data_IF_031537534640
#
_entry.id   IF_031537534640
#
_cell.length_a   1.000
_cell.length_b   1.000
_cell.length_c   1.000
_cell.angle_alpha   90.00
_cell.angle_beta   90.00
_cell.angle_gamma   90.00
#
_symmetry.space_group_name_H-M   'P 1'
#
loop_
_entity.id
_entity.type
_entity.pdbx_description
1 polymer ?
#
# COMPACT_ATOMS: atom_id res chain seq x y z
N UNK A 1 -4.61 -22.56 -5.46
CA UNK A 1 -5.45 -21.88 -6.26
C UNK A 1 -4.13 -20.14 -5.97
N UNK A 2 -4.36 -19.70 -7.04
CA UNK A 2 -3.39 -18.52 -6.89
C UNK A 2 -4.50 -17.22 -6.40
N UNK A 3 -3.44 -16.12 -5.45
CA UNK A 3 -4.00 -15.11 -5.25
C UNK A 3 -3.14 -13.81 -5.48
N UNK A 4 -3.62 -13.00 -6.26
CA UNK A 4 -3.18 -11.77 -6.68
C UNK A 4 -3.50 -11.13 -5.85
N UNK A 5 -2.44 -9.71 -5.11
CA UNK A 5 -2.97 -8.42 -4.35
C UNK A 5 -1.90 -7.55 -5.05
N UNK A 6 -2.57 -6.05 -5.42
CA UNK A 6 -2.63 -4.89 -5.30
C UNK A 6 -2.15 -3.69 -4.45
N UNK A 7 -1.28 -3.17 -4.49
CA UNK A 7 -1.18 -2.08 -3.44
C UNK A 7 -0.68 -0.53 -4.22
N UNK A 8 -1.35 0.78 -3.70
CA UNK A 8 -0.67 1.43 -3.91
C UNK A 8 -1.02 3.03 -2.67
N UNK A 9 -0.05 3.95 -3.22
CA UNK A 9 -0.02 5.10 -2.20
C UNK A 9 0.11 6.37 -2.81
N UNK A 10 -0.24 7.35 -2.34
CA UNK A 10 -0.37 8.38 -2.45
C UNK A 10 -0.06 9.62 -1.93
N UNK A 11 0.81 11.06 -2.19
CA UNK A 11 0.43 12.12 -0.92
C UNK A 11 0.28 13.04 -1.98
N UNK A 12 -0.94 13.66 -1.89
CA UNK A 12 -1.33 14.83 -3.05
C UNK A 12 -2.01 16.01 -1.43
N UNK A 13 -1.47 17.59 -2.15
CA UNK A 13 -1.19 17.69 -3.37
C UNK A 13 0.09 18.25 -3.27
N UNK A 14 0.82 17.91 -1.76
CA UNK A 14 2.43 17.61 -2.14
C UNK A 14 2.80 16.99 -1.05
N UNK A 15 3.98 16.62 -1.22
CA UNK A 15 4.68 15.31 -0.97
C UNK A 15 6.19 15.77 -0.52
N UNK A 16 6.70 15.46 1.17
CA UNK A 16 5.75 15.17 1.97
C UNK A 16 4.49 16.09 2.57
N UNK A 17 4.06 15.68 3.57
CA UNK A 17 3.08 16.68 4.10
C UNK A 17 1.69 17.34 3.87
N UNK A 18 1.56 16.27 2.79
CA UNK A 18 0.48 16.34 2.12
C UNK A 18 -0.66 15.61 2.59
N UNK A 19 -1.70 15.00 2.09
CA UNK A 19 -2.81 13.78 2.66
C UNK A 19 -2.38 12.46 1.77
N UNK A 20 -1.83 11.76 2.53
CA UNK A 20 -1.12 10.16 2.31
C UNK A 20 -2.73 9.55 2.24
N UNK A 21 -2.61 8.84 1.59
CA UNK A 21 -3.70 7.60 1.30
C UNK A 21 -2.80 6.08 0.59
N UNK A 22 -3.42 4.66 1.10
CA UNK A 22 -3.15 4.01 0.84
C UNK A 22 -4.15 3.44 -0.04
N UNK A 23 -4.07 2.43 -1.00
CA UNK A 23 -5.24 1.27 -1.38
C UNK A 23 -4.60 -0.62 -1.45
N UNK A 24 -5.10 -1.02 -1.67
CA UNK A 24 -5.49 -2.45 -2.09
C UNK A 24 -6.22 -3.53 -2.47
N UNK A 25 -5.78 -3.78 -3.62
CA UNK A 25 -7.22 -4.71 -4.46
C UNK A 25 -6.42 -6.51 -4.04
N UNK A 26 -7.12 -7.04 -3.67
CA UNK A 26 -7.15 -8.75 -4.00
C UNK A 26 -8.09 -8.91 -4.56
N UNK A 27 -7.30 -9.79 -5.60
CA UNK A 27 -8.12 -10.71 -6.51
C UNK A 27 -7.58 -12.52 -6.24
N UNK A 28 -9.14 -12.93 -6.79
CA UNK A 28 -8.61 -14.70 -7.20
C UNK A 28 -9.53 -14.76 -7.71
N UNK A 29 -8.40 -15.59 -8.73
CA UNK A 29 -9.25 -16.22 -10.59
C UNK A 29 -9.69 -14.68 -11.03
N UNK A 30 -8.68 -13.91 -11.14
CA UNK A 30 -9.00 -12.61 -11.74
C UNK A 30 -10.33 -11.79 -11.80
N UNK A 31 -10.85 -12.31 -10.21
CA UNK A 31 -12.26 -11.05 -9.92
C UNK A 31 -11.68 -10.94 -8.58
N UNK A 32 -12.25 -9.47 -8.08
CA UNK A 32 -11.92 -8.63 -6.91
C UNK A 32 -12.63 -9.07 -5.90
N UNK A 33 -11.77 -9.81 -4.72
CA UNK A 33 -12.72 -10.54 -3.75
C UNK A 33 -12.43 -9.29 -2.15
N UNK A 34 -11.92 -8.47 -2.28
CA UNK A 34 -11.21 -7.63 -1.61
C UNK A 34 -10.82 -6.47 -1.59
N UNK A 35 -11.29 -5.34 -1.76
CA UNK A 35 -10.41 -4.08 -1.55
C UNK A 35 -10.53 -2.96 -0.33
N UNK A 36 -9.35 -1.79 0.29
CA UNK A 36 -9.05 -1.37 1.23
C UNK A 36 -8.55 -0.47 1.24
N UNK A 37 -8.97 0.83 1.60
CA UNK A 37 -8.24 2.07 1.22
C UNK A 37 -8.58 2.81 2.53
N UNK A 38 -7.62 4.11 2.63
CA UNK A 38 -7.72 5.12 3.50
C UNK A 38 -6.88 5.85 3.73
N UNK A 39 -7.05 6.72 4.84
CA UNK A 39 -5.54 7.52 5.01
C UNK A 39 -4.45 6.31 5.76
N UNK A 40 -3.32 7.28 5.19
CA UNK A 40 -1.97 5.94 5.68
C UNK A 40 -0.80 6.79 6.78
N UNK A 41 -1.53 8.23 7.19
CA UNK A 41 -0.89 9.00 8.17
C UNK A 41 -2.04 9.90 8.41
N UNK A 42 -1.87 10.97 9.69
CA UNK A 42 -2.30 12.25 10.45
C UNK A 42 -2.07 12.92 8.85
N UNK A 43 -3.11 13.91 8.07
CA UNK A 43 -3.03 14.93 7.37
C UNK A 43 -2.15 15.54 7.84
N UNK A 44 -0.98 16.40 6.88
CA UNK A 44 -0.09 17.42 6.92
C UNK A 44 0.95 16.71 7.73
N UNK A 45 1.07 15.41 8.44
CA UNK A 45 2.35 15.20 9.38
C UNK A 45 3.47 15.02 8.84
N UNK A 46 4.29 14.72 9.05
CA UNK A 46 6.14 13.93 9.02
C UNK A 46 5.61 12.87 8.13
N UNK A 47 4.60 11.94 9.21
CA UNK A 47 4.48 10.84 8.20
C UNK A 47 3.64 10.70 6.91
N UNK A 48 2.83 12.04 6.62
CA UNK A 48 2.24 12.09 5.13
C UNK A 48 3.47 12.16 4.09
N UNK A 49 3.66 10.87 3.65
CA UNK A 49 4.53 10.77 2.44
C UNK A 49 4.03 9.69 1.80
N UNK A 50 4.43 9.59 0.35
CA UNK A 50 4.27 9.11 -0.73
C UNK A 50 4.75 7.85 -0.48
N UNK A 51 5.77 7.12 0.49
CA UNK A 51 5.96 6.11 0.85
C UNK A 51 5.68 5.53 1.88
N UNK A 52 5.00 6.35 2.83
CA UNK A 52 4.50 5.63 4.06
C UNK A 52 3.44 5.06 3.10
N UNK A 53 2.38 5.90 2.66
CA UNK A 53 1.19 5.21 2.21
C UNK A 53 1.67 3.93 0.94
N UNK A 54 2.45 3.96 0.52
CA UNK A 54 3.33 2.66 0.00
C UNK A 54 3.27 1.70 0.47
N UNK A 55 4.29 1.44 1.85
CA UNK A 55 4.40 0.13 2.70
C UNK A 55 3.29 0.20 3.43
N UNK A 56 2.32 1.60 3.90
CA UNK A 56 0.90 1.15 4.66
C UNK A 56 -0.05 0.14 4.06
N UNK A 57 0.37 0.36 2.41
CA UNK A 57 -1.10 -0.19 1.39
C UNK A 57 -0.30 -1.76 1.19
N UNK A 58 0.76 -2.19 1.19
CA UNK A 58 1.84 -2.84 1.26
C UNK A 58 1.03 -3.90 2.21
N UNK A 59 1.11 -3.60 3.89
CA UNK A 59 0.86 -3.90 5.34
C UNK A 59 -0.34 -4.40 5.14
N UNK A 60 -1.24 -3.49 4.80
CA UNK A 60 -2.66 -3.86 4.56
C UNK A 60 -2.92 -4.81 4.03
N UNK A 61 -2.25 -5.09 2.77
CA UNK A 61 -2.50 -6.17 2.11
C UNK A 61 -2.83 -7.46 2.83
N UNK A 62 -1.10 -7.63 3.41
CA UNK A 62 -0.63 -8.68 3.54
C UNK A 62 -1.33 -9.06 4.86
N UNK A 63 -1.55 -7.92 5.95
CA UNK A 63 -2.33 -8.64 6.79
C UNK A 63 -4.11 -8.80 6.35
N UNK A 64 -4.56 -8.87 5.69
CA UNK A 64 -5.99 -9.36 5.05
C UNK A 64 -5.60 -10.56 4.90
N UNK A 65 -4.69 -10.68 3.86
CA UNK A 65 -4.54 -11.99 3.71
C UNK A 65 -4.15 -13.21 4.23
N UNK A 66 -3.61 -12.50 4.96
CA UNK A 66 -3.46 -13.66 6.66
C UNK A 66 -4.45 -14.02 7.21
N UNK A 67 -5.19 -12.84 7.60
CA UNK A 67 -6.65 -12.68 8.93
C UNK A 67 -7.31 -13.62 8.06
N UNK A 68 -7.77 -13.70 6.38
CA UNK A 68 -8.48 -14.72 5.46
C UNK A 68 -8.45 -15.50 5.42
N UNK A 69 -6.89 -16.11 5.92
CA UNK A 69 -7.05 -17.76 5.41
C UNK A 69 -5.80 -18.06 3.88
N UNK A 70 -5.43 -16.93 3.30
CA UNK A 70 -4.72 -16.85 2.14
C UNK A 70 -3.04 -16.91 2.41
N UNK A 71 -2.37 -17.44 3.82
CA UNK A 71 -1.05 -17.16 3.77
C UNK A 71 -0.98 -18.65 3.64
N UNK A 72 -1.95 -19.89 3.16
CA UNK A 72 -1.14 -21.34 2.61
C UNK A 72 -1.39 -21.34 1.04
N UNK A 73 -1.60 -20.47 0.40
CA UNK A 73 -1.83 -20.06 -1.12
C UNK A 73 -1.21 -19.80 -1.89
N UNK A 74 -0.60 -19.62 -3.13
CA UNK A 74 0.63 -18.84 -3.90
C UNK A 74 -0.08 -17.29 -3.95
N UNK A 75 0.71 -16.45 -3.72
CA UNK A 75 0.61 -15.43 -3.10
C UNK A 75 1.50 -14.72 -4.52
N UNK A 76 1.06 -13.07 -5.16
CA UNK A 76 1.76 -12.50 -6.07
C UNK A 76 1.13 -11.30 -5.18
N UNK A 77 2.03 -10.48 -4.78
CA UNK A 77 1.39 -8.95 -4.23
C UNK A 77 2.42 -8.01 -5.36
N UNK A 78 1.11 -7.35 -6.09
CA UNK A 78 2.05 -6.78 -7.02
C UNK A 78 1.98 -4.68 -6.61
N UNK A 79 2.87 -3.79 -7.01
CA UNK A 79 2.69 -2.38 -6.91
C UNK A 79 3.94 -1.99 -7.82
N UNK A 80 3.22 -0.89 -7.91
CA UNK A 80 4.36 0.10 -9.04
C UNK A 80 5.54 0.75 -8.04
N UNK A 81 5.79 0.90 -7.00
CA UNK A 81 6.93 1.58 -6.41
C UNK A 81 8.57 0.56 -6.21
N UNK A 82 9.41 0.54 -7.68
CA UNK A 82 10.29 0.40 -7.13
C UNK A 82 11.14 0.21 -6.15
N UNK A 83 11.57 1.44 -5.10
CA UNK A 83 11.71 1.16 -4.10
C UNK A 83 11.33 0.17 -3.09
N UNK A 84 9.95 0.41 -3.16
CA UNK A 84 9.40 -0.57 -1.90
C UNK A 84 9.74 -2.07 -2.24
N UNK A 85 9.45 -2.60 -3.89
CA UNK A 85 9.57 -3.95 -4.10
C UNK A 85 11.35 -4.33 -3.65
N UNK A 86 11.90 -3.26 -3.73
CA UNK A 86 13.35 -3.84 -4.38
C UNK A 86 14.10 -3.73 -2.59
N UNK A 87 13.47 -2.84 -1.61
CA UNK A 87 13.78 -2.58 -0.15
C UNK A 87 13.18 -4.38 0.39
N UNK A 88 12.02 -4.43 -0.13
CA UNK A 88 11.77 -5.78 0.39
C UNK A 88 12.28 -6.91 -0.17
N UNK A 89 12.84 -6.76 -1.36
CA UNK A 89 13.49 -8.16 -1.41
C UNK A 89 14.87 -7.95 -1.09
N UNK A 90 15.50 -7.15 -0.06
CA UNK A 90 16.78 -6.56 0.45
C UNK A 90 18.11 -6.09 -0.75
N UNK A 91 17.59 -5.66 -1.95
CA UNK A 91 18.18 -5.01 -2.50
C UNK A 91 18.76 -3.78 -2.58
N UNK A 92 17.97 -3.47 -1.86
CA UNK A 92 17.81 -1.83 -1.49
C UNK A 92 17.97 -1.25 -0.14
N UNK A 93 18.54 -0.84 1.02
CA UNK A 93 18.91 -0.54 2.00
C UNK A 93 17.71 0.13 2.42
N UNK A 94 16.96 0.33 3.67
CA UNK A 94 15.96 1.03 4.53
C UNK A 94 16.72 2.17 5.24
N UNK A 95 16.72 3.11 5.35
CA UNK A 95 17.40 4.34 6.20
C UNK A 95 16.32 4.89 6.68
N UNK A 96 15.03 5.28 5.93
CA UNK A 96 14.25 6.42 6.57
C UNK A 96 13.52 6.18 7.51
N UNK A 97 13.59 7.13 8.65
CA UNK A 97 13.10 6.58 9.93
C UNK A 97 11.52 5.72 10.52
N UNK A 98 10.75 6.71 9.15
CA UNK A 98 9.59 6.87 9.38
C UNK A 98 8.97 5.41 8.51
N UNK A 99 9.91 4.92 7.39
CA UNK A 99 9.63 3.71 7.26
C UNK A 99 10.16 2.28 7.84
N UNK A 100 11.19 2.50 8.63
CA UNK A 100 12.01 1.34 9.51
C UNK A 100 10.84 0.12 9.66
N UNK A 101 10.10 1.56 11.12
CA UNK A 101 8.82 0.11 11.31
C UNK A 101 7.79 -0.04 10.63
N UNK A 102 7.51 0.42 9.00
CA UNK A 102 6.69 -0.24 7.99
C UNK A 102 7.46 -1.35 7.64
N UNK A 103 8.89 -1.19 7.26
CA UNK A 103 9.32 -2.27 6.63
C UNK A 103 9.59 -3.39 7.34
N UNK A 104 9.90 -3.20 8.78
CA UNK A 104 9.81 -4.40 9.74
C UNK A 104 8.91 -5.32 10.01
N UNK A 105 7.85 -4.54 10.11
CA UNK A 105 6.25 -5.13 9.93
C UNK A 105 5.71 -5.98 8.55
N UNK A 106 6.30 -5.19 7.80
CA UNK A 106 6.03 -6.01 6.29
C UNK A 106 6.82 -7.34 6.47
N UNK A 107 8.08 -7.44 6.60
CA UNK A 107 9.26 -7.98 6.72
C UNK A 107 8.57 -9.18 7.43
N UNK A 108 8.29 -9.09 8.39
CA UNK A 108 7.55 -10.01 9.53
C UNK A 108 6.01 -10.72 9.19
N UNK A 109 5.70 -9.97 8.49
CA UNK A 109 4.10 -10.43 8.02
C UNK A 109 4.89 -11.30 6.45
N UNK A 110 5.36 -11.11 6.18
CA UNK A 110 6.01 -11.87 4.94
C UNK A 110 6.27 -13.26 4.94
N UNK A 111 7.04 -13.22 6.27
CA UNK A 111 7.57 -14.70 6.87
C UNK A 111 6.21 -15.08 7.39
N UNK A 112 5.36 -15.50 7.84
CA UNK A 112 3.86 -15.92 7.82
C UNK A 112 3.52 -16.85 6.85
N UNK A 113 3.91 -16.39 5.14
CA UNK A 113 2.95 -17.21 3.91
C UNK A 113 4.26 -18.16 3.66
N UNK A 114 3.55 -19.48 3.13
CA UNK A 114 4.39 -20.65 2.04
C UNK A 114 4.88 -20.20 1.68
N UNK A 115 4.32 -19.53 0.33
CA UNK A 115 4.82 -19.23 -1.41
C UNK A 115 4.43 -17.04 -1.73
N UNK A 116 4.81 -16.58 -1.26
CA UNK A 116 4.51 -15.02 -1.42
C UNK A 116 5.98 -14.15 -2.32
N UNK A 117 5.38 -13.69 -3.33
CA UNK A 117 6.46 -13.51 -4.04
C UNK A 117 5.89 -11.79 -4.27
N UNK A 118 6.75 -10.79 -3.81
CA UNK A 118 6.34 -9.36 -3.98
C UNK A 118 7.50 -8.73 -5.27
N UNK A 119 6.32 -8.16 -6.19
CA UNK A 119 6.64 -8.03 -7.90
C UNK A 119 6.52 -6.64 -7.84
N UNK A 120 6.87 -6.09 -8.94
CA UNK A 120 6.92 -4.40 -9.39
C UNK A 120 6.03 -4.66 -10.82
N UNK A 121 4.92 -3.98 -10.76
CA UNK A 121 4.43 -3.96 -11.97
C UNK A 121 4.23 -2.22 -12.97
N UNK A 122 4.26 -2.30 -14.29
CA UNK A 122 3.96 -0.87 -14.61
C UNK A 122 2.94 -0.24 -13.66
N UNK A 123 2.72 0.97 -13.69
CA UNK A 123 1.66 2.06 -13.39
C UNK A 123 0.38 1.61 -14.34
N UNK A 124 0.35 1.05 -15.13
CA UNK A 124 -0.99 0.88 -16.29
C UNK A 124 -1.43 -0.60 -15.67
N UNK A 125 -0.72 -1.52 -15.24
CA UNK A 125 -1.16 -2.94 -14.73
C UNK A 125 -1.40 -2.79 -13.20
N UNK A 126 -1.27 -1.23 -12.21
CA UNK A 126 -1.47 -1.26 -11.20
C UNK A 126 -3.12 0.32 -11.26
N UNK A 127 -3.89 0.01 -12.44
CA UNK A 127 -4.57 1.13 -12.43
C UNK A 127 -5.91 0.90 -11.39
N UNK A 128 -6.41 -0.07 -11.21
CA UNK A 128 -7.39 -0.26 -10.03
C UNK A 128 -7.16 0.51 -8.72
N UNK A 129 -5.66 -0.51 -8.32
CA UNK A 129 -5.53 0.24 -6.57
C UNK A 129 -5.07 1.66 -6.53
N UNK A 130 -4.37 2.54 -8.25
CA UNK A 130 -4.64 3.77 -8.21
C UNK A 130 -5.45 4.61 -7.96
N UNK A 131 -6.68 4.35 -8.77
CA UNK A 131 -8.23 4.96 -8.60
C UNK A 131 -8.69 4.84 -7.39
N UNK A 132 -8.43 3.71 -6.70
CA UNK A 132 -9.01 3.33 -5.15
C UNK A 132 -8.55 4.12 -4.45
N UNK A 133 -6.86 4.77 -4.56
CA UNK A 133 -6.35 5.79 -3.74
C UNK A 133 -6.39 6.76 -4.06
N UNK A 134 -7.11 7.14 -5.33
CA UNK A 134 -7.47 8.71 -5.68
C UNK A 134 -8.52 8.71 -5.10
N UNK A 135 -9.66 8.21 -5.13
CA UNK A 135 -10.97 8.17 -4.47
C UNK A 135 -11.07 8.18 -2.65
N UNK A 136 -9.55 7.39 -2.14
CA UNK A 136 -9.62 7.57 -0.90
C UNK A 136 -9.12 9.35 -0.23
N UNK A 137 -8.22 9.76 -1.31
CA UNK A 137 -7.95 11.12 -1.09
C UNK A 137 -9.29 12.21 -1.58
N UNK A 138 -9.91 12.15 -2.31
CA UNK A 138 -11.19 12.61 -2.76
C UNK A 138 -12.23 12.46 -1.74
N UNK A 139 -12.37 11.09 -1.03
CA UNK A 139 -13.63 11.55 -0.03
C UNK A 139 -12.83 11.95 1.47
N UNK A 140 -11.55 11.86 1.59
CA UNK A 140 -10.96 12.84 2.75
C UNK A 140 -11.22 14.03 2.87
N UNK A 141 -10.92 14.51 1.80
CA UNK A 141 -11.31 16.20 0.90
C UNK A 141 -13.27 16.75 1.12
N UNK A 142 -13.54 15.76 0.76
CA UNK A 142 -14.95 15.48 0.67
C UNK A 142 -15.75 15.76 2.26
N UNK A 143 -15.01 14.80 3.00
CA UNK A 143 -15.36 14.64 4.82
C UNK A 143 -14.81 15.56 5.28
N UNK A 144 -13.69 16.11 5.07
CA UNK A 144 -12.93 17.47 5.57
C UNK A 144 -12.77 18.66 5.02
N UNK A 145 -13.71 19.17 4.39
CA UNK A 145 -13.09 20.37 3.42
C UNK A 145 -12.25 21.55 4.19
N UNK A 146 -12.18 21.58 5.00
CA UNK A 146 -11.05 22.36 5.97
C UNK A 146 -9.70 21.85 5.40
N UNK A 147 -9.68 20.54 4.93
CA UNK A 147 -8.10 20.02 4.61
C UNK A 147 -7.58 20.77 3.27
N UNK A 148 -8.36 21.05 2.32
CA UNK A 148 -7.98 22.05 1.21
C UNK A 148 -7.34 23.54 1.74
N UNK A 149 -8.00 24.12 2.78
CA UNK A 149 -7.36 25.39 3.53
C UNK A 149 -6.26 25.35 4.06
N UNK A 150 -5.80 23.89 4.93
CA UNK A 150 -4.11 23.90 5.20
C UNK A 150 -3.71 23.18 4.51
N UNK A 151 -3.62 23.26 3.17
CA UNK A 151 -2.73 22.70 2.17
C UNK A 151 -1.44 23.70 1.42
#
# INVERSE_FOLDING_TARGET
MDIEAYFDGLCLPRNPRGIACFAFVIKKDGKTIHSGSGLAAEPMSEQATNNVAEYTALLKALEWLYENGHATSKVVVSGDSQLVVKQMAGEFRVKNKQIIPLFQKAALMRKKFDDLTIAWVPRERNAEADRLSERAYNEAILKDPALLDRI
#
